data_IF_425762613788
#
_entry.id   IF_425762613788
#
_cell.length_a   1.000
_cell.length_b   1.000
_cell.length_c   1.000
_cell.angle_alpha   90.00
_cell.angle_beta   90.00
_cell.angle_gamma   90.00
#
_symmetry.space_group_name_H-M   'P 1'
#
loop_
_entity.id
_entity.type
_entity.pdbx_description
1 polymer ?
#
# COMPACT_ATOMS: atom_id res chain seq x y z
N UNK A 1 -38.71 3.22 14.93
CA UNK A 1 -37.85 4.46 14.34
C UNK A 1 -36.18 4.49 14.91
N UNK A 2 -35.72 4.89 13.79
CA UNK A 2 -34.36 5.34 14.37
C UNK A 2 -33.61 5.47 12.65
N UNK A 3 -33.01 6.97 12.64
CA UNK A 3 -33.11 7.76 11.70
C UNK A 3 -31.63 8.04 12.29
N UNK A 4 -30.56 7.92 11.72
CA UNK A 4 -29.22 8.55 11.83
C UNK A 4 -28.57 7.95 11.08
N UNK A 5 -27.64 8.39 9.60
CA UNK A 5 -27.35 8.35 8.24
C UNK A 5 -27.25 9.50 7.13
N UNK A 6 -27.13 10.44 8.00
CA UNK A 6 -26.36 11.38 6.75
C UNK A 6 -26.01 12.71 7.65
N UNK A 7 -24.32 12.86 6.81
CA UNK A 7 -24.43 13.81 5.92
C UNK A 7 -23.68 12.96 5.03
N UNK A 8 -23.78 12.82 3.66
CA UNK A 8 -23.06 12.76 2.47
C UNK A 8 -22.91 13.95 2.27
N UNK A 9 -22.14 14.81 2.22
CA UNK A 9 -21.99 16.32 1.95
C UNK A 9 -21.15 16.27 0.83
N UNK A 10 -21.27 16.84 -0.37
CA UNK A 10 -20.41 16.76 -1.53
C UNK A 10 -20.39 18.13 -1.59
N UNK A 11 -19.21 19.29 -1.62
CA UNK A 11 -18.96 20.29 -1.50
C UNK A 11 -17.99 20.80 -3.22
N UNK A 12 -18.82 21.25 -4.24
CA UNK A 12 -18.17 21.33 -5.42
C UNK A 12 -18.02 23.08 -5.12
N UNK A 13 -16.44 23.33 -5.10
CA UNK A 13 -16.21 24.83 -5.45
C UNK A 13 -15.22 24.42 -6.53
N UNK A 14 -15.71 25.70 -7.57
CA UNK A 14 -15.05 26.82 -8.55
C UNK A 14 -14.18 27.55 -7.94
N UNK A 15 -12.51 27.36 -7.84
CA UNK A 15 -12.02 28.46 -7.65
C UNK A 15 -10.83 29.15 -9.02
N UNK A 16 -11.03 30.14 -9.12
CA UNK A 16 -11.23 30.97 -10.67
C UNK A 16 -9.93 30.30 -11.26
N UNK A 17 -10.42 30.30 -12.32
CA UNK A 17 -9.86 30.26 -13.54
C UNK A 17 -9.24 28.82 -14.23
N UNK A 18 -9.40 27.99 -13.12
CA UNK A 18 -8.61 26.79 -13.67
C UNK A 18 -8.09 25.33 -12.61
N UNK A 19 -9.13 25.75 -11.22
CA UNK A 19 -9.10 24.68 -10.23
C UNK A 19 -10.62 24.45 -10.07
N UNK A 20 -10.95 23.00 -9.78
CA UNK A 20 -12.02 22.84 -9.07
C UNK A 20 -11.95 21.74 -8.11
N UNK A 21 -12.63 21.80 -7.14
CA UNK A 21 -12.63 20.60 -6.20
C UNK A 21 -13.68 20.52 -5.81
N UNK A 22 -13.82 19.14 -5.56
CA UNK A 22 -15.22 18.18 -4.68
C UNK A 22 -14.35 17.59 -3.58
N UNK A 23 -15.17 18.13 -2.31
CA UNK A 23 -15.21 17.37 -1.26
C UNK A 23 -16.21 16.35 -0.49
N UNK A 24 -16.05 14.78 -0.62
CA UNK A 24 -17.10 14.15 0.17
C UNK A 24 -16.92 13.89 1.81
N UNK A 25 -17.31 14.11 2.41
CA UNK A 25 -17.72 13.43 4.19
C UNK A 25 -18.30 12.35 4.26
N UNK A 26 -17.66 11.55 4.90
CA UNK A 26 -18.87 10.38 5.77
C UNK A 26 -19.17 10.11 7.63
N UNK A 27 -18.56 11.17 7.37
CA UNK A 27 -19.04 11.86 8.96
C UNK A 27 -17.32 10.43 9.52
N UNK A 28 -16.96 9.76 9.52
CA UNK A 28 -15.60 9.04 9.52
C UNK A 28 -14.58 9.38 8.99
N UNK A 29 -14.49 9.57 7.76
CA UNK A 29 -13.82 9.75 6.73
C UNK A 29 -14.06 11.23 6.16
N UNK A 30 -13.01 12.12 5.75
CA UNK A 30 -13.45 13.04 4.37
C UNK A 30 -12.49 12.68 3.38
N UNK A 31 -12.39 12.94 2.35
CA UNK A 31 -11.90 12.67 1.16
C UNK A 31 -11.83 14.09 0.09
N UNK A 32 -11.09 14.24 -0.12
CA UNK A 32 -11.20 15.59 -1.57
C UNK A 32 -10.27 15.51 -2.80
N UNK A 33 -10.93 15.87 -3.41
CA UNK A 33 -10.65 15.48 -5.30
C UNK A 33 -10.43 16.71 -5.82
N UNK A 34 -9.42 16.75 -6.32
CA UNK A 34 -9.12 18.54 -6.78
C UNK A 34 -8.74 18.10 -8.39
N UNK A 35 -9.22 19.24 -9.33
CA UNK A 35 -9.24 19.13 -10.74
C UNK A 35 -8.27 20.56 -11.00
N UNK A 36 -7.11 20.35 -11.50
CA UNK A 36 -6.25 21.70 -12.21
C UNK A 36 -5.91 21.57 -13.60
N UNK A 37 -6.42 22.30 -14.30
CA UNK A 37 -5.70 22.58 -15.49
C UNK A 37 -4.53 23.42 -15.36
N UNK A 38 -3.07 22.45 -16.51
CA UNK A 38 -2.17 22.73 -16.23
C UNK A 38 -1.92 23.73 -17.32
N UNK A 39 -2.22 23.06 -18.59
CA UNK A 39 -1.91 23.80 -19.83
C UNK A 39 -3.33 23.35 -20.76
N UNK A 40 -3.22 23.28 -22.24
CA UNK A 40 -4.32 23.30 -22.69
C UNK A 40 -4.94 21.87 -22.85
N UNK A 41 -3.77 20.83 -22.91
CA UNK A 41 -3.53 19.72 -23.38
C UNK A 41 -3.34 18.68 -21.77
N UNK A 42 -3.75 19.15 -20.50
CA UNK A 42 -2.82 18.34 -19.76
C UNK A 42 -3.90 19.17 -18.45
N UNK A 43 -4.03 17.97 -17.44
CA UNK A 43 -4.52 18.22 -16.02
C UNK A 43 -4.40 17.17 -15.10
N UNK A 44 -4.19 18.16 -13.89
CA UNK A 44 -4.05 17.50 -12.50
C UNK A 44 -5.10 17.10 -11.97
N UNK A 45 -5.48 15.37 -11.63
CA UNK A 45 -6.42 14.92 -10.68
C UNK A 45 -6.20 14.70 -9.50
N UNK A 46 -6.25 15.09 -8.47
CA UNK A 46 -5.69 14.70 -7.01
C UNK A 46 -6.59 14.09 -6.21
N UNK A 47 -6.46 13.32 -5.49
CA UNK A 47 -7.01 12.74 -4.25
C UNK A 47 -6.76 12.65 -3.14
N UNK A 48 -7.14 13.29 -1.93
CA UNK A 48 -6.77 13.57 -0.53
C UNK A 48 -7.46 12.80 0.69
N UNK A 49 -6.73 11.37 0.98
CA UNK A 49 -7.15 11.08 1.93
C UNK A 49 -7.17 11.31 3.44
N UNK A 50 -7.99 11.72 4.41
CA UNK A 50 -8.08 11.39 5.71
C UNK A 50 -8.21 10.42 6.82
N UNK A 51 -7.76 11.03 7.86
CA UNK A 51 -7.82 9.85 8.96
C UNK A 51 -9.06 10.48 9.41
N UNK A 52 -9.76 9.68 10.61
CA UNK A 52 -11.01 10.13 10.85
C UNK A 52 -11.02 11.42 12.43
N UNK A 53 -9.40 11.58 12.65
CA UNK A 53 -9.06 12.85 12.93
C UNK A 53 -8.77 14.10 12.24
N UNK A 54 -8.99 14.23 11.10
CA UNK A 54 -8.96 15.00 10.08
C UNK A 54 -7.68 15.53 9.18
N UNK A 55 -6.67 14.33 9.97
CA UNK A 55 -5.09 14.83 9.49
C UNK A 55 -5.33 14.02 7.95
N UNK A 56 -4.24 14.62 7.25
CA UNK A 56 -4.26 14.07 6.18
C UNK A 56 -3.31 12.47 6.04
N UNK A 57 -3.67 11.71 5.46
CA UNK A 57 -2.86 10.01 5.52
C UNK A 57 -2.64 9.64 4.34
N UNK A 58 -3.05 10.56 3.22
CA UNK A 58 -2.65 10.12 1.88
C UNK A 58 -3.12 11.16 0.23
N UNK A 59 -2.18 10.83 -0.41
CA UNK A 59 -2.05 11.53 -1.65
C UNK A 59 -2.39 11.08 -2.77
N UNK A 60 -3.08 11.00 -4.15
CA UNK A 60 -2.69 9.90 -4.95
C UNK A 60 -3.24 11.52 -6.21
N UNK A 61 -2.11 11.62 -7.08
CA UNK A 61 -2.19 12.28 -8.34
C UNK A 61 -2.28 11.38 -9.70
N UNK A 62 -3.22 12.07 -10.50
CA UNK A 62 -3.44 11.52 -11.54
C UNK A 62 -2.56 12.88 -12.68
N UNK A 63 -1.93 12.60 -13.95
CA UNK A 63 -1.26 13.06 -14.61
C UNK A 63 -2.46 13.00 -15.95
N UNK A 64 -3.37 13.58 -16.65
CA UNK A 64 -4.02 13.42 -17.76
C UNK A 64 -2.80 13.86 -19.27
N UNK A 65 -3.52 13.09 -20.22
CA UNK A 65 -2.65 13.90 -21.14
C UNK A 65 -4.19 13.70 -22.76
N UNK A 66 -3.81 15.25 -23.32
CA UNK A 66 -4.55 14.74 -24.43
C UNK A 66 -4.50 14.00 -25.49
N UNK A 67 -5.29 12.96 -25.73
CA UNK A 67 -5.23 11.80 -26.93
C UNK A 67 -6.36 12.53 -27.86
N UNK A 68 -5.70 11.86 -29.25
CA UNK A 68 -6.63 12.03 -30.53
C UNK A 68 -7.12 10.54 -30.81
N UNK A 69 -8.24 10.49 -30.83
CA UNK A 69 -8.63 8.76 -31.72
C UNK A 69 -9.89 9.56 -32.84
N UNK A 70 -10.29 8.96 -33.92
CA UNK A 70 -10.72 9.89 -35.15
C UNK A 70 -10.65 11.15 -35.51
N UNK A 71 -10.00 12.27 -35.31
CA UNK A 71 -9.72 13.20 -35.19
C UNK A 71 -10.58 14.11 -34.02
N UNK A 72 -10.69 13.33 -33.23
CA UNK A 72 -11.21 14.15 -31.72
C UNK A 72 -10.09 13.84 -30.11
N UNK A 73 -10.37 15.29 -29.60
CA UNK A 73 -9.67 15.11 -28.43
C UNK A 73 -10.33 15.00 -27.69
N UNK A 74 -9.33 14.16 -26.64
CA UNK A 74 -9.96 13.86 -25.28
C UNK A 74 -8.76 13.45 -23.98
N UNK A 75 -8.87 13.69 -22.74
CA UNK A 75 -8.54 13.81 -21.88
C UNK A 75 -8.37 12.59 -21.38
N UNK A 76 -7.00 11.62 -21.50
CA UNK A 76 -7.26 10.16 -20.54
C UNK A 76 -5.98 10.86 -19.44
N UNK A 77 -6.72 10.01 -18.39
CA UNK A 77 -5.63 9.93 -16.81
C UNK A 77 -4.96 8.46 -17.38
N UNK A 78 -4.10 8.85 -17.24
CA UNK A 78 -2.45 7.60 -16.97
C UNK A 78 -2.66 6.53 -15.85
N UNK A 79 -2.90 5.29 -15.77
CA UNK A 79 -2.29 4.51 -14.74
C UNK A 79 -0.92 4.17 -14.72
N UNK A 80 -0.49 4.09 -13.51
CA UNK A 80 -0.83 4.41 -12.30
C UNK A 80 -0.48 5.55 -11.62
N UNK A 81 -1.15 5.99 -10.83
CA UNK A 81 -1.20 7.23 -9.84
C UNK A 81 0.16 7.45 -9.09
N UNK A 82 0.98 8.87 -8.89
CA UNK A 82 1.83 9.37 -8.37
C UNK A 82 0.87 8.65 -6.54
N UNK A 83 1.51 8.40 -5.82
CA UNK A 83 1.29 7.83 -4.44
C UNK A 83 1.86 8.61 -3.51
N UNK A 84 1.30 9.35 -2.62
CA UNK A 84 2.15 9.63 -1.20
C UNK A 84 1.14 9.42 -0.12
N UNK A 85 2.16 8.93 1.36
CA UNK A 85 1.45 8.27 2.13
C UNK A 85 2.20 9.10 3.37
N UNK A 86 0.99 9.93 4.23
CA UNK A 86 1.78 10.50 5.86
C UNK A 86 1.29 9.68 6.98
N UNK A 87 2.98 9.75 7.54
CA UNK A 87 3.10 8.86 9.03
C UNK A 87 1.59 9.82 9.99
N UNK A 88 1.53 8.68 11.69
CA UNK A 88 1.00 9.10 12.26
C UNK A 88 1.02 10.34 13.19
N UNK A 89 1.97 11.21 12.64
CA UNK A 89 2.06 12.68 12.81
C UNK A 89 2.23 13.85 11.72
N UNK A 90 1.20 13.83 10.73
CA UNK A 90 1.75 14.84 9.50
C UNK A 90 2.21 14.82 8.84
N UNK A 91 3.75 14.40 9.30
CA UNK A 91 4.87 14.60 7.84
C UNK A 91 6.09 13.82 8.06
N UNK A 92 5.98 13.06 9.53
CA UNK A 92 7.00 12.51 10.33
C UNK A 92 7.68 11.11 9.84
N UNK A 93 6.96 10.81 9.14
CA UNK A 93 7.01 9.24 7.59
C UNK A 93 6.19 9.83 6.46
N UNK A 94 7.01 9.94 5.43
CA UNK A 94 6.30 10.36 4.39
C UNK A 94 7.30 9.12 3.50
N UNK A 95 5.65 8.38 2.71
CA UNK A 95 6.03 7.50 1.63
C UNK A 95 5.81 8.33 0.35
N UNK A 96 6.43 8.27 -0.61
CA UNK A 96 6.15 8.41 -2.24
C UNK A 96 6.15 6.98 -3.21
N UNK A 97 5.48 6.99 -3.69
CA UNK A 97 5.50 6.13 -4.68
C UNK A 97 4.86 6.10 -5.83
N UNK A 98 5.88 5.93 -6.96
CA UNK A 98 5.51 5.80 -8.43
C UNK A 98 5.33 4.63 -8.92
N UNK A 99 5.21 4.63 -10.15
CA UNK A 99 5.25 3.41 -10.96
C UNK A 99 6.22 2.32 -11.19
N UNK A 100 8.21 3.44 -10.65
CA UNK A 100 8.76 2.42 -10.52
C UNK A 100 9.62 2.75 -9.55
N UNK A 101 9.35 3.85 -8.84
CA UNK A 101 10.08 4.02 -7.30
C UNK A 101 9.48 3.78 -5.91
N UNK A 102 9.59 3.31 -5.11
CA UNK A 102 8.92 3.94 -3.95
C UNK A 102 10.14 4.86 -2.67
N UNK A 103 10.21 6.04 -2.71
CA UNK A 103 10.80 6.78 -1.16
C UNK A 103 10.19 6.68 -0.40
N UNK A 104 10.71 6.66 1.00
CA UNK A 104 10.67 6.80 2.17
C UNK A 104 11.24 7.72 3.05
N UNK A 105 10.86 8.73 3.31
CA UNK A 105 11.44 9.67 4.12
C UNK A 105 10.80 10.04 5.82
N UNK A 106 12.29 9.64 7.08
CA UNK A 106 11.67 9.98 8.23
C UNK A 106 12.60 11.09 8.60
N UNK A 107 11.24 11.73 9.40
CA UNK A 107 11.98 13.31 9.63
C UNK A 107 11.68 13.41 11.23
N UNK A 108 12.67 14.27 12.06
CA UNK A 108 12.64 15.14 13.07
C UNK A 108 11.42 15.64 13.88
N UNK A 109 10.66 15.75 15.00
CA UNK A 109 9.44 16.21 15.03
C UNK A 109 9.87 17.99 15.17
N UNK A 110 8.99 18.86 13.94
CA UNK A 110 9.21 19.94 13.68
C UNK A 110 10.56 20.34 12.40
N UNK A 111 11.18 19.30 12.12
CA UNK A 111 12.00 19.54 11.58
C UNK A 111 11.51 19.27 9.35
N UNK A 112 12.28 20.27 8.92
CA UNK A 112 12.07 19.77 7.12
C UNK A 112 13.00 19.10 6.36
N UNK A 113 14.27 18.49 7.21
CA UNK A 113 14.81 17.84 6.98
C UNK A 113 14.98 16.37 7.23
N UNK A 114 15.17 15.29 6.16
CA UNK A 114 14.52 14.28 6.38
C UNK A 114 16.27 13.50 7.19
N UNK A 115 15.78 12.78 8.04
CA UNK A 115 17.15 11.77 9.02
C UNK A 115 17.58 10.93 8.12
N UNK A 116 16.49 10.14 7.71
CA UNK A 116 16.49 9.26 6.48
C UNK A 116 15.95 9.14 6.06
N UNK A 117 16.52 8.85 4.59
CA UNK A 117 15.76 8.36 2.95
C UNK A 117 16.11 7.11 2.82
N UNK A 118 15.00 6.35 2.56
CA UNK A 118 15.25 5.29 1.86
C UNK A 118 14.32 5.25 0.42
N UNK A 119 15.25 4.85 -0.80
CA UNK A 119 15.13 4.27 -2.07
C UNK A 119 14.80 3.32 -2.23
N UNK A 120 13.72 2.71 -2.73
CA UNK A 120 13.58 1.45 -3.43
C UNK A 120 12.99 1.12 -4.77
N UNK A 121 13.94 0.75 -5.82
CA UNK A 121 12.73 0.23 -7.02
C UNK A 121 11.95 -1.02 -6.92
N UNK A 122 10.42 -0.35 -7.42
CA UNK A 122 9.22 -1.46 -7.12
C UNK A 122 9.39 -2.35 -7.48
N UNK A 123 10.32 -3.15 -8.75
CA UNK A 123 10.60 -4.22 -8.94
C UNK A 123 11.44 -4.84 -7.84
N UNK A 124 12.31 -4.71 -7.15
CA UNK A 124 13.21 -4.81 -6.25
C UNK A 124 12.01 -5.36 -5.01
N UNK A 125 11.55 -4.07 -4.68
CA UNK A 125 10.40 -4.19 -3.73
C UNK A 125 9.58 -5.69 -4.07
N UNK A 126 9.10 -5.93 -5.20
CA UNK A 126 8.54 -7.12 -5.35
C UNK A 126 9.22 -8.03 -5.26
N UNK A 127 10.53 -8.47 -5.28
CA UNK A 127 11.18 -9.50 -4.60
C UNK A 127 11.22 -9.69 -3.62
N UNK A 128 10.78 -8.94 -2.77
CA UNK A 128 10.96 -8.45 -0.92
C UNK A 128 9.68 -9.65 -0.73
N UNK A 129 8.68 -9.17 -1.40
CA UNK A 129 7.35 -9.76 -1.16
C UNK A 129 7.17 -11.05 -1.86
N UNK A 130 7.07 -12.15 -0.39
CA UNK A 130 7.78 -13.57 -0.07
C UNK A 130 5.56 -13.53 0.60
N UNK A 131 5.36 -15.01 0.21
CA UNK A 131 4.13 -15.82 0.59
C UNK A 131 4.81 -16.89 1.83
N UNK A 132 4.22 -16.29 3.16
CA UNK A 132 4.41 -17.24 3.94
C UNK A 132 3.64 -18.82 3.92
N UNK A 133 4.10 -19.89 4.62
CA UNK A 133 3.90 -21.00 4.19
C UNK A 133 2.00 -21.44 4.69
N UNK A 134 1.90 -20.43 5.26
CA UNK A 134 -0.37 -20.44 5.90
C UNK A 134 -0.58 -19.76 4.37
N UNK A 135 0.04 -18.69 4.00
CA UNK A 135 -0.60 -17.94 2.43
C UNK A 135 -0.55 -19.22 1.19
N UNK A 136 0.54 -19.75 1.35
CA UNK A 136 1.26 -20.73 0.25
C UNK A 136 -0.06 -22.00 0.47
N UNK A 137 -0.50 -22.67 2.06
CA UNK A 137 -1.44 -23.64 1.97
C UNK A 137 -3.03 -23.55 1.84
N UNK A 138 -3.02 -22.25 2.57
CA UNK A 138 -4.54 -21.46 2.15
C UNK A 138 -4.63 -21.68 0.53
N UNK A 139 -3.87 -20.79 -0.26
CA UNK A 139 -3.93 -20.54 -1.31
C UNK A 139 -4.12 -22.19 -2.60
N UNK A 140 -3.14 -23.26 -1.79
CA UNK A 140 -3.07 -24.49 -2.33
C UNK A 140 -4.60 -25.30 -2.17
N UNK A 141 -4.73 -25.17 -0.72
CA UNK A 141 -6.14 -25.49 -0.12
C UNK A 141 -7.34 -25.20 -0.47
N UNK A 142 -7.52 -23.74 -1.26
CA UNK A 142 -8.51 -23.19 -1.48
C UNK A 142 -9.53 -23.01 -0.43
N UNK A 143 -8.92 -22.50 0.74
CA UNK A 143 -9.57 -22.29 1.95
C UNK A 143 -8.63 -21.39 3.12
N UNK A 144 -9.57 -20.55 4.24
CA UNK A 144 -8.95 -20.12 4.92
C UNK A 144 -8.83 -20.74 6.38
N UNK A 145 -7.94 -20.77 6.77
CA UNK A 145 -7.40 -21.70 7.97
C UNK A 145 -7.99 -21.03 9.30
N UNK A 146 -8.24 -21.96 10.63
CA UNK A 146 -8.45 -21.21 11.68
C UNK A 146 -7.22 -20.24 12.28
N UNK A 147 -7.80 -19.13 13.23
CA UNK A 147 -6.61 -18.36 13.65
C UNK A 147 -4.89 -19.55 14.36
N UNK A 148 -5.81 -20.61 14.82
CA UNK A 148 -4.61 -21.39 15.98
C UNK A 148 -3.42 -22.15 14.93
N UNK A 149 -4.52 -22.62 13.79
CA UNK A 149 -3.59 -23.27 12.68
C UNK A 149 -2.53 -22.36 12.25
N UNK A 150 -2.95 -20.85 12.00
CA UNK A 150 -2.37 -19.78 11.06
C UNK A 150 -0.91 -19.61 12.41
N UNK A 151 -1.38 -19.63 13.40
CA UNK A 151 -0.13 -19.28 14.89
C UNK A 151 0.45 -20.64 14.36
N UNK A 152 0.15 -21.78 14.45
CA UNK A 152 1.47 -22.68 14.95
C UNK A 152 2.08 -22.96 13.25
N UNK A 153 1.57 -22.44 12.16
CA UNK A 153 2.30 -22.33 10.67
C UNK A 153 3.40 -21.34 10.52
N UNK A 154 2.68 -20.29 11.05
CA UNK A 154 3.76 -18.82 11.57
C UNK A 154 4.93 -19.28 12.73
N UNK A 155 4.93 -19.99 13.33
CA UNK A 155 5.81 -20.53 14.33
C UNK A 155 6.49 -20.94 13.80
N UNK A 156 6.01 -22.45 13.19
CA UNK A 156 6.94 -23.48 12.61
C UNK A 156 7.87 -22.76 11.64
N UNK A 157 7.10 -21.86 10.33
CA UNK A 157 7.72 -20.95 9.38
C UNK A 157 9.40 -20.29 10.11
N UNK A 158 9.08 -19.67 11.37
CA UNK A 158 10.47 -18.93 12.00
C UNK A 158 11.25 -19.97 12.54
N UNK A 159 10.93 -21.19 13.21
CA UNK A 159 11.84 -22.03 13.34
C UNK A 159 12.28 -22.35 12.28
N UNK A 160 12.18 -22.90 11.36
CA UNK A 160 12.21 -23.40 10.27
C UNK A 160 13.63 -22.35 9.56
N UNK A 161 13.09 -21.34 9.51
CA UNK A 161 13.68 -19.88 8.72
C UNK A 161 15.17 -19.62 9.92
N UNK A 162 15.14 -20.43 10.97
CA UNK A 162 16.10 -20.08 12.26
C UNK A 162 17.18 -21.34 11.97
N UNK A 163 16.64 -21.99 11.68
CA UNK A 163 16.99 -23.72 12.03
C UNK A 163 17.15 -24.36 12.85
N UNK A 164 16.35 -23.71 13.83
CA UNK A 164 16.14 -24.89 14.65
C UNK A 164 14.41 -24.83 14.99
N UNK A 165 14.22 -26.12 15.77
CA UNK A 165 12.85 -26.98 15.23
C UNK A 165 12.24 -27.19 17.06
N UNK A 166 11.72 -26.70 17.70
CA UNK A 166 10.99 -27.07 18.73
C UNK A 166 10.64 -28.28 18.79
N UNK A 167 10.52 -29.20 19.42
CA UNK A 167 10.28 -30.76 20.08
C UNK A 167 8.67 -30.82 19.52
N UNK A 168 7.95 -30.11 19.91
CA UNK A 168 6.25 -29.68 20.17
C UNK A 168 6.20 -29.75 18.28
N UNK A 169 6.89 -28.80 17.08
CA UNK A 169 6.57 -28.79 15.86
C UNK A 169 7.29 -30.15 15.41
N UNK A 170 8.34 -30.40 15.59
CA UNK A 170 8.93 -32.21 15.37
C UNK A 170 7.86 -32.78 15.35
N UNK A 171 7.15 -32.97 16.61
CA UNK A 171 6.19 -34.15 17.17
C UNK A 171 4.79 -33.60 16.19
N UNK A 172 4.60 -32.97 16.07
CA UNK A 172 3.12 -32.74 15.01
C UNK A 172 3.48 -32.72 13.47
N UNK A 173 5.21 -32.39 13.16
CA UNK A 173 5.34 -32.90 11.66
C UNK A 173 4.87 -33.91 11.87
N UNK A 174 5.79 -35.00 12.90
CA UNK A 174 6.14 -36.42 12.51
C UNK A 174 4.02 -37.14 12.51
N UNK A 175 3.59 -36.57 13.47
CA UNK A 175 1.95 -37.40 13.04
C UNK A 175 1.47 -36.54 11.67
N UNK A 176 1.75 -35.62 11.43
CA UNK A 176 1.21 -35.28 10.02
C UNK A 176 2.29 -35.95 8.70
N UNK A 177 2.80 -36.78 9.21
CA UNK A 177 3.59 -37.57 8.15
C UNK A 177 4.29 -36.71 7.18
N UNK A 178 5.06 -35.55 8.10
CA UNK A 178 5.64 -35.06 7.18
C UNK A 178 7.18 -34.43 8.12
N UNK A 179 8.37 -33.89 6.92
CA UNK A 179 9.77 -34.21 7.67
C UNK A 179 9.80 -32.51 7.47
N UNK A 180 10.55 -32.01 8.83
CA UNK A 180 11.65 -30.20 8.62
C UNK A 180 12.07 -30.32 7.16
N UNK A 181 12.24 -30.97 6.61
CA UNK A 181 13.39 -30.74 5.06
C UNK A 181 12.28 -30.50 3.89
N UNK A 182 10.92 -31.54 3.73
CA UNK A 182 10.01 -31.48 3.19
C UNK A 182 9.10 -29.97 3.35
N UNK A 183 8.90 -29.53 4.93
CA UNK A 183 8.58 -28.18 5.08
C UNK A 183 9.21 -26.94 4.76
N UNK A 184 10.48 -27.45 4.71
CA UNK A 184 11.77 -26.11 4.66
C UNK A 184 11.56 -25.78 2.94
N UNK A 185 11.81 -26.84 2.11
CA UNK A 185 11.51 -27.13 0.73
C UNK A 185 10.00 -26.18 0.51
N UNK A 186 8.62 -25.80 1.14
CA UNK A 186 7.99 -25.36 0.80
C UNK A 186 8.25 -23.55 1.18
N UNK A 187 9.27 -23.15 1.63
CA UNK A 187 9.59 -22.12 2.04
C UNK A 187 10.07 -21.00 1.02
N UNK A 188 9.61 -19.99 1.02
CA UNK A 188 9.78 -18.91 -0.28
C UNK A 188 11.30 -18.66 0.00
N UNK A 189 12.47 -18.24 -0.65
CA UNK A 189 13.97 -17.66 -0.19
C UNK A 189 13.84 -16.41 0.27
N UNK A 190 14.07 -16.07 1.40
CA UNK A 190 14.40 -14.29 1.83
C UNK A 190 15.49 -13.69 0.46
N UNK A 191 14.96 -12.56 -0.14
CA UNK A 191 15.41 -11.88 -0.92
C UNK A 191 16.50 -11.40 -0.41
N UNK A 192 17.63 -11.65 -0.72
CA UNK A 192 19.12 -11.17 -0.26
C UNK A 192 19.05 -9.67 -0.94
N UNK A 193 19.19 -8.40 -0.65
CA UNK A 193 19.57 -7.66 -2.07
C UNK A 193 21.34 -7.40 -2.24
N UNK A 194 21.24 -7.37 -3.55
CA UNK A 194 22.23 -7.20 -4.24
C UNK A 194 23.33 -6.07 -3.28
N UNK A 195 24.27 -5.86 -2.41
CA UNK A 195 24.71 -5.12 -2.50
C UNK A 195 25.58 -3.97 -3.45
N UNK A 196 25.24 -3.29 -3.64
CA UNK A 196 25.85 -2.24 -4.95
C UNK A 196 26.45 -1.73 -3.88
N UNK A 197 27.89 -1.51 -4.52
CA UNK A 197 29.24 -0.90 -3.57
C UNK A 197 29.38 0.81 -4.67
#
# INVERSE_FOLDING_TARGET
>A
MSRVASPFREVITNASGSQISATISTGITKSSTNWRITDWHSMLESWHLHDPLGRRAGKRVWRSRCESLNGREYLRLNPPPEMTWYGWDGDRLTTTQTAQNRVQRIYEPGSFTPLVRVETELTELAKSAHRSLVEKFQQNAGMTFVPELVALLDGLEQELRRGDISAGNLQWLAQCGLTPEQMKNQLEPEYTPAAEY
#
